data_IF_564635223934
#
_entry.id   IF_564635223934
#
_cell.length_a   1.000
_cell.length_b   1.000
_cell.length_c   1.000
_cell.angle_alpha   90.00
_cell.angle_beta   90.00
_cell.angle_gamma   90.00
#
_symmetry.space_group_name_H-M   'P 1'
#
loop_
_entity.id
_entity.type
_entity.pdbx_description
1 polymer ?
#
# COMPACT_ATOMS: atom_id res chain seq x y z
N UNK A 1 -10.19 25.19 30.08
CA UNK A 1 -9.83 25.99 28.79
C UNK A 1 -9.47 24.41 27.62
N UNK A 2 -10.62 23.90 27.15
CA UNK A 2 -10.05 23.04 26.32
C UNK A 2 -10.05 23.53 24.53
N UNK A 3 -9.07 23.73 24.22
CA UNK A 3 -8.86 24.31 23.13
C UNK A 3 -9.64 23.25 21.82
N UNK A 4 -10.90 24.32 21.40
CA UNK A 4 -11.68 23.57 20.26
C UNK A 4 -10.65 23.34 19.32
N UNK A 5 -10.28 22.28 18.39
CA UNK A 5 -8.96 22.22 17.39
C UNK A 5 -9.98 22.25 16.36
N UNK A 6 -10.25 23.13 15.54
CA UNK A 6 -11.24 23.10 14.19
C UNK A 6 -11.55 21.53 13.93
N UNK A 7 -12.49 20.88 13.81
CA UNK A 7 -12.47 19.32 13.28
C UNK A 7 -12.11 19.37 11.80
N UNK A 8 -11.12 18.54 11.62
CA UNK A 8 -11.38 18.25 10.07
C UNK A 8 -12.33 17.92 9.69
N UNK A 9 -13.09 19.27 8.12
CA UNK A 9 -13.93 18.11 7.70
C UNK A 9 -13.46 17.48 6.75
N UNK A 10 -13.79 16.26 7.23
CA UNK A 10 -13.58 14.93 6.53
C UNK A 10 -14.30 14.75 5.17
N UNK A 11 -15.32 14.87 5.14
CA UNK A 11 -16.11 14.80 3.84
C UNK A 11 -15.45 15.97 2.65
N UNK A 12 -15.40 17.54 2.70
CA UNK A 12 -14.49 17.96 2.31
C UNK A 12 -13.02 17.55 1.63
N UNK A 13 -12.11 16.93 2.99
CA UNK A 13 -11.17 16.72 2.33
C UNK A 13 -11.17 15.52 1.10
N UNK A 14 -11.90 14.28 1.70
CA UNK A 14 -11.98 13.05 0.65
C UNK A 14 -12.55 13.55 -0.67
N UNK A 15 -13.19 14.49 -0.67
CA UNK A 15 -14.30 15.21 -2.11
C UNK A 15 -13.10 15.51 -2.57
N UNK A 16 -11.95 16.51 -2.14
CA UNK A 16 -10.94 17.23 -2.45
C UNK A 16 -9.94 16.91 -3.25
N UNK A 17 -9.63 15.40 -2.81
CA UNK A 17 -8.93 14.91 -2.64
C UNK A 17 -9.47 13.87 -3.96
N UNK A 18 -9.96 13.19 -4.08
CA UNK A 18 -11.14 12.64 -5.26
C UNK A 18 -10.75 13.87 -6.46
N UNK A 19 -11.24 14.31 -6.46
CA UNK A 19 -11.53 15.61 -7.35
C UNK A 19 -9.83 16.03 -8.23
N UNK A 20 -9.09 15.98 -7.21
CA UNK A 20 -7.43 16.09 -7.64
C UNK A 20 -7.18 14.89 -8.65
N UNK A 21 -7.25 13.63 -7.71
CA UNK A 21 -7.06 12.74 -8.07
C UNK A 21 -7.91 12.10 -9.73
N UNK A 22 -8.80 12.86 -10.07
CA UNK A 22 -9.61 12.52 -11.64
C UNK A 22 -9.06 13.20 -12.32
N UNK A 23 -8.76 14.66 -12.06
CA UNK A 23 -8.00 15.55 -12.82
C UNK A 23 -6.77 15.08 -13.17
N UNK A 24 -6.23 14.35 -12.71
CA UNK A 24 -4.83 14.14 -12.53
C UNK A 24 -3.49 15.34 -11.79
N UNK A 25 -4.38 16.37 -11.01
CA UNK A 25 -3.93 17.22 -10.10
C UNK A 25 -3.02 16.10 -8.90
N UNK A 26 -1.87 15.47 -9.08
CA UNK A 26 -0.93 14.82 -8.51
C UNK A 26 -0.15 15.91 -7.53
N UNK A 27 0.03 17.41 -7.71
CA UNK A 27 0.84 17.94 -7.22
C UNK A 27 -0.04 18.63 -5.55
N UNK A 28 -1.50 18.88 -6.43
CA UNK A 28 -2.41 18.89 -5.24
C UNK A 28 -2.82 17.67 -4.13
N UNK A 29 -2.79 16.65 -5.07
CA UNK A 29 -3.33 15.62 -3.91
C UNK A 29 -1.91 15.56 -3.04
N UNK A 30 -0.89 15.41 -3.05
CA UNK A 30 0.91 15.61 -2.51
C UNK A 30 0.87 16.34 -1.43
N UNK A 31 0.16 17.75 -1.59
CA UNK A 31 0.02 18.86 -0.68
C UNK A 31 -0.95 18.79 0.47
N UNK A 32 -2.05 18.22 -0.38
CA UNK A 32 -2.70 17.90 0.63
C UNK A 32 -2.44 16.57 1.78
N UNK A 33 -1.78 15.54 1.45
CA UNK A 33 -0.94 14.62 2.38
C UNK A 33 -0.46 15.04 3.10
N UNK A 34 0.79 16.33 2.41
CA UNK A 34 1.38 17.29 3.70
C UNK A 34 0.80 18.21 4.78
N UNK A 35 -0.53 18.69 4.28
CA UNK A 35 -1.18 19.64 5.15
C UNK A 35 -2.40 18.83 6.20
N UNK A 36 -2.30 17.66 5.86
CA UNK A 36 -4.12 16.90 6.49
C UNK A 36 -3.67 15.80 7.01
N UNK A 37 -2.01 15.07 6.61
CA UNK A 37 -1.05 14.14 7.13
C UNK A 37 -2.11 12.82 7.13
N UNK A 38 -2.71 12.19 8.95
CA UNK A 38 -3.41 11.04 8.77
C UNK A 38 -4.66 10.97 8.16
N UNK A 39 -5.14 12.27 8.09
CA UNK A 39 -7.06 12.35 7.77
C UNK A 39 -6.76 12.26 6.32
N UNK A 40 -5.51 12.70 5.63
CA UNK A 40 -5.51 12.22 3.97
C UNK A 40 -5.09 10.67 3.44
N UNK A 41 -4.77 10.09 4.39
CA UNK A 41 -3.71 8.81 4.57
C UNK A 41 -5.40 7.81 5.09
N UNK A 42 -5.94 8.30 5.84
CA UNK A 42 -7.53 7.35 5.78
C UNK A 42 -8.65 7.85 5.02
N UNK A 43 -8.65 8.78 3.97
CA UNK A 43 -9.68 9.47 3.10
C UNK A 43 -9.78 8.20 2.32
N UNK A 44 -11.05 7.86 2.29
CA UNK A 44 -11.26 7.21 0.91
C UNK A 44 -12.53 8.05 0.10
N UNK A 45 -11.55 8.09 -1.17
CA UNK A 45 -12.24 8.92 -2.27
C UNK A 45 -13.17 8.55 -2.93
N UNK A 46 -13.68 7.39 -3.15
CA UNK A 46 -14.43 7.25 -3.70
C UNK A 46 -15.09 5.59 -3.30
N UNK A 47 -16.38 5.68 -3.96
CA UNK A 47 -17.62 4.47 -3.25
C UNK A 47 -16.86 2.92 -3.40
N UNK A 48 -15.94 2.66 -4.44
CA UNK A 48 -15.08 1.38 -3.94
C UNK A 48 -14.40 1.56 -2.55
N UNK A 49 -13.91 2.75 -1.50
CA UNK A 49 -13.37 2.64 -0.57
C UNK A 49 -11.63 3.05 -1.09
N UNK A 50 -11.45 3.38 -2.00
CA UNK A 50 -9.78 3.60 -2.35
C UNK A 50 -9.57 5.08 -1.80
N UNK A 51 -7.99 4.97 -0.72
CA UNK A 51 -7.52 6.06 -0.71
C UNK A 51 -7.19 6.31 -2.29
N UNK A 52 -6.31 7.40 -2.04
CA UNK A 52 -5.44 8.23 -2.99
C UNK A 52 -4.67 7.63 -3.53
N UNK A 53 -3.77 6.87 -2.89
CA UNK A 53 -2.97 6.04 -3.23
C UNK A 53 -3.21 4.77 -4.18
N UNK A 54 -3.99 3.98 -3.84
CA UNK A 54 -4.55 3.34 -4.38
C UNK A 54 -5.33 3.84 -5.77
N UNK A 55 -5.66 4.84 -6.52
CA UNK A 55 -6.05 5.41 -7.12
C UNK A 55 -4.44 5.63 -8.57
N UNK A 56 -3.82 5.99 -7.22
CA UNK A 56 -2.26 6.83 -8.06
C UNK A 56 -1.47 5.65 -8.78
N UNK A 57 -1.33 4.35 -7.72
CA UNK A 57 -0.77 3.17 -8.06
C UNK A 57 -1.21 2.70 -9.68
N UNK A 58 -2.08 2.89 -10.12
CA UNK A 58 -2.63 2.12 -11.05
C UNK A 58 -2.52 3.27 -12.59
N UNK A 59 -2.66 5.27 -11.66
CA UNK A 59 -2.69 5.55 -13.06
C UNK A 59 -1.63 7.36 -13.41
N UNK A 60 -1.28 7.24 -11.71
CA UNK A 60 -0.33 8.51 -12.19
C UNK A 60 1.00 8.11 -12.57
N UNK A 61 1.93 8.89 -13.21
CA UNK A 61 3.35 8.90 -12.91
C UNK A 61 3.84 8.20 -12.09
N UNK A 62 5.26 6.94 -12.40
CA UNK A 62 6.15 6.50 -10.58
C UNK A 62 6.51 7.98 -10.27
N UNK A 63 7.32 8.99 -10.53
CA UNK A 63 7.47 9.87 -10.07
C UNK A 63 6.41 10.49 -9.00
N UNK A 64 5.22 10.69 -9.28
CA UNK A 64 3.43 11.19 -8.17
C UNK A 64 3.71 10.09 -7.42
N UNK A 65 3.86 8.78 -7.46
CA UNK A 65 3.15 7.61 -6.60
C UNK A 65 4.60 7.64 -5.40
N UNK A 66 6.02 7.98 -6.07
CA UNK A 66 6.85 8.06 -5.10
C UNK A 66 7.00 9.30 -4.16
N UNK A 67 6.58 10.35 -4.32
CA UNK A 67 6.38 11.66 -3.99
C UNK A 67 5.29 11.15 -2.68
N UNK A 68 4.18 10.14 -3.12
CA UNK A 68 3.37 10.28 -2.26
C UNK A 68 3.77 9.40 -0.99
N UNK A 69 3.64 8.28 -1.69
CA UNK A 69 4.76 7.28 -0.93
C UNK A 69 6.00 7.58 0.32
N UNK A 70 6.57 8.37 -0.52
CA UNK A 70 7.32 9.23 1.03
C UNK A 70 6.77 9.68 1.68
N UNK A 71 5.49 10.70 1.39
CA UNK A 71 4.89 11.54 2.35
C UNK A 71 4.11 10.72 3.78
N UNK A 72 3.35 9.51 2.74
CA UNK A 72 2.50 8.83 3.70
C UNK A 72 3.80 7.98 4.50
N UNK A 73 4.46 7.32 4.29
CA UNK A 73 5.88 6.85 5.32
C UNK A 73 6.26 7.89 6.18
N UNK A 74 6.34 9.02 5.70
CA UNK A 74 6.59 10.09 7.02
C UNK A 74 5.69 10.24 8.17
N UNK A 75 4.82 9.50 7.76
CA UNK A 75 3.35 9.90 9.25
C UNK A 75 2.89 8.48 9.59
N UNK A 76 2.94 7.76 8.93
CA UNK A 76 2.52 6.20 9.24
C UNK A 76 3.01 5.27 8.27
N UNK A 77 3.32 4.30 7.88
CA UNK A 77 3.81 3.22 6.66
C UNK A 77 2.61 2.53 6.89
N UNK A 78 2.04 2.23 7.81
CA UNK A 78 0.52 1.49 7.67
C UNK A 78 -0.54 2.02 6.55
N UNK A 79 -0.22 3.50 6.54
CA UNK A 79 -0.72 4.13 5.18
C UNK A 79 -1.07 3.29 3.69
N UNK A 80 0.10 2.24 3.40
CA UNK A 80 0.28 2.11 2.39
C UNK A 80 -0.09 0.84 2.25
N UNK A 81 -0.34 -0.10 3.63
CA UNK A 81 -1.59 -1.10 3.15
C UNK A 81 -2.49 -1.03 3.60
N UNK A 82 -3.31 0.00 3.60
CA UNK A 82 -4.63 0.42 3.76
C UNK A 82 -5.42 -0.36 2.49
N UNK A 83 -6.53 -1.04 3.23
CA UNK A 83 -7.29 -1.81 2.31
C UNK A 83 -8.60 -1.06 1.91
N UNK A 84 -8.91 -1.38 0.71
CA UNK A 84 -10.20 -0.47 0.14
C UNK A 84 -11.78 -1.41 0.31
N UNK A 85 -12.71 -1.45 -0.16
CA UNK A 85 -14.06 -2.38 0.31
C UNK A 85 -13.69 -3.55 -0.51
N UNK A 86 -12.79 -4.07 -1.30
CA UNK A 86 -12.55 -5.34 -1.87
C UNK A 86 -11.42 -6.01 -0.98
N UNK A 87 -10.64 -5.07 0.16
CA UNK A 87 -9.78 -5.79 1.04
C UNK A 87 -8.35 -5.65 0.04
N UNK A 88 -8.87 -5.08 -0.98
CA UNK A 88 -7.23 -4.39 -1.99
C UNK A 88 -6.26 -3.69 -1.22
N UNK A 89 -4.78 -3.88 -1.44
CA UNK A 89 -3.76 -2.85 -1.02
C UNK A 89 -3.96 -2.49 -1.86
N UNK A 90 -2.76 -0.94 -2.21
CA UNK A 90 -2.33 -0.79 -3.17
C UNK A 90 -1.10 -1.48 -3.68
N UNK A 91 -0.86 -2.35 -3.19
CA UNK A 91 0.15 -3.26 -3.67
C UNK A 91 -0.68 -4.16 -4.85
N UNK A 92 -1.85 -4.58 -4.24
CA UNK A 92 -2.98 -5.11 -5.12
C UNK A 92 -3.19 -4.42 -6.76
N UNK A 93 -3.08 -3.02 -6.73
CA UNK A 93 -3.36 -2.34 -7.48
C UNK A 93 -2.31 -2.17 -8.32
N UNK A 94 -0.98 -2.03 -8.34
CA UNK A 94 0.08 -2.14 -8.77
C UNK A 94 0.27 -3.72 -9.78
N UNK A 95 -0.12 -4.56 -8.86
CA UNK A 95 0.14 -5.84 -9.15
C UNK A 95 -0.54 -6.23 -10.38
N UNK A 96 -2.13 -5.50 -10.32
CA UNK A 96 -3.31 -6.49 -11.44
C UNK A 96 -2.75 -5.33 -12.60
N UNK A 97 -2.39 -3.95 -12.78
CA UNK A 97 -1.92 -2.73 -13.77
C UNK A 97 -0.74 -3.18 -14.17
N UNK A 98 0.24 -4.09 -14.03
CA UNK A 98 1.07 -4.50 -14.50
C UNK A 98 2.80 -3.40 -13.94
N UNK A 99 2.62 -2.61 -12.57
CA UNK A 99 3.14 -1.62 -13.01
C UNK A 99 4.57 -2.31 -12.24
N UNK A 100 5.64 -2.66 -12.73
CA UNK A 100 6.58 -3.28 -11.81
C UNK A 100 7.24 -2.80 -10.96
N UNK A 101 7.62 -1.18 -11.21
CA UNK A 101 8.67 -0.18 -10.45
C UNK A 101 7.98 0.15 -9.36
N UNK A 102 6.52 0.28 -9.57
CA UNK A 102 5.99 0.51 -8.02
C UNK A 102 5.29 -0.80 -7.01
N UNK A 103 5.48 -1.76 -7.85
CA UNK A 103 5.38 -2.99 -6.88
C UNK A 103 6.64 -3.20 -6.41
N UNK A 104 8.33 -2.75 -6.88
CA UNK A 104 9.19 -2.71 -6.08
C UNK A 104 9.17 -1.92 -5.33
N UNK A 105 9.04 -0.56 -5.21
CA UNK A 105 8.72 0.52 -4.23
C UNK A 105 7.58 0.15 -3.20
N UNK A 106 6.65 -0.13 -2.96
CA UNK A 106 5.89 -1.09 -2.16
C UNK A 106 6.15 -2.05 -1.58
N UNK A 107 6.72 -3.10 -2.16
CA UNK A 107 7.00 -4.19 -1.73
C UNK A 107 8.47 -4.37 -1.02
N UNK A 108 9.18 -3.43 -1.62
CA UNK A 108 10.73 -3.05 -0.76
C UNK A 108 10.34 -1.81 0.79
N UNK A 109 9.19 -1.79 1.24
CA UNK A 109 8.40 -1.24 2.67
C UNK A 109 8.25 -2.33 3.25
N UNK A 110 7.84 -3.20 2.98
CA UNK A 110 7.57 -4.88 2.94
C UNK A 110 8.99 -4.97 4.02
N UNK A 111 9.99 -5.15 3.10
CA UNK A 111 10.95 -6.10 3.48
C UNK A 111 11.40 -5.52 4.28
N UNK A 112 11.70 -3.80 4.50
CA UNK A 112 11.87 -3.28 5.82
C UNK A 112 11.46 -3.25 6.81
N UNK A 113 9.83 -2.88 7.02
CA UNK A 113 9.24 -3.05 7.95
C UNK A 113 9.12 -4.53 8.37
N UNK A 114 9.48 -5.50 8.10
CA UNK A 114 9.16 -6.94 8.77
C UNK A 114 9.72 -7.37 10.23
N UNK A 115 9.52 -6.22 11.01
CA UNK A 115 9.90 -6.67 12.75
C UNK A 115 8.34 -7.49 12.73
N UNK A 116 6.96 -7.33 11.78
CA UNK A 116 5.71 -7.90 12.00
C UNK A 116 5.71 -8.62 11.95
N UNK A 117 5.78 -9.81 12.58
CA UNK A 117 5.35 -10.94 13.05
C UNK A 117 4.34 -11.73 12.07
N UNK A 118 4.74 -12.30 11.38
CA UNK A 118 3.74 -13.63 10.45
C UNK A 118 2.62 -13.60 10.57
N UNK A 119 1.89 -13.25 11.27
CA UNK A 119 0.41 -13.58 11.14
C UNK A 119 -0.67 -12.22 10.61
N UNK A 120 0.05 -10.85 10.83
CA UNK A 120 -0.13 -9.96 10.22
C UNK A 120 -0.11 -9.55 8.66
N UNK A 121 0.91 -10.03 8.54
CA UNK A 121 1.71 -10.31 6.71
C UNK A 121 0.79 -10.90 6.09
N UNK A 122 -0.06 -12.57 6.21
CA UNK A 122 -0.81 -13.16 5.66
C UNK A 122 -2.24 -12.52 5.12
N UNK A 123 -2.50 -11.63 6.41
CA UNK A 123 -3.59 -11.02 6.21
C UNK A 123 -3.96 -9.48 5.53
N UNK A 124 -2.65 -9.26 5.70
CA UNK A 124 -2.26 -8.05 4.41
C UNK A 124 -2.23 -8.55 3.45
N UNK A 125 -1.99 -9.42 2.98
CA UNK A 125 -1.87 -9.72 1.89
C UNK A 125 -2.84 -11.04 0.81
N UNK A 126 -3.89 -10.80 1.28
CA UNK A 126 -5.14 -11.60 0.73
C UNK A 126 -6.30 -10.53 0.83
N UNK A 127 -6.72 -10.19 -0.46
CA UNK A 127 -7.80 -9.44 -0.62
C UNK A 127 -9.48 -10.46 0.26
N UNK A 128 -10.56 -9.50 -0.15
CA UNK A 128 -11.52 -10.55 0.84
C UNK A 128 -11.99 -11.81 -0.72
N UNK A 129 -11.49 -11.89 -1.66
CA UNK A 129 -11.44 -12.97 -2.35
C UNK A 129 -10.66 -13.94 -2.16
N UNK A 130 -9.88 -13.83 -1.18
CA UNK A 130 -8.57 -14.80 -1.03
C UNK A 130 -7.34 -13.98 -2.37
N UNK A 131 -7.13 -13.44 -2.91
CA UNK A 131 -6.35 -13.16 -3.90
C UNK A 131 -5.21 -12.55 -3.64
N UNK A 132 -3.63 -13.03 -3.21
CA UNK A 132 -2.55 -11.81 -3.04
C UNK A 132 -2.19 -11.14 -4.37
N UNK A 133 -1.77 -10.13 -4.10
CA UNK A 133 -0.62 -9.45 -5.18
C UNK A 133 0.12 -10.42 -6.24
N UNK A 134 0.72 -11.51 -5.43
CA UNK A 134 1.24 -12.44 -6.78
C UNK A 134 0.57 -13.33 -7.63
N UNK A 135 -0.75 -13.80 -7.07
CA UNK A 135 -1.69 -14.45 -7.80
C UNK A 135 -2.43 -13.33 -8.78
N UNK A 136 -2.65 -11.77 -8.45
CA UNK A 136 -3.05 -11.14 -9.27
C UNK A 136 -1.84 -11.50 -10.52
N UNK A 137 -0.47 -10.34 -10.35
CA UNK A 137 0.39 -10.85 -11.49
C UNK A 137 0.10 -12.16 -11.85
N UNK A 138 0.17 -13.25 -11.63
CA UNK A 138 0.35 -14.51 -12.44
C UNK A 138 -1.36 -14.66 -12.95
N UNK A 139 -2.33 -14.18 -13.01
CA UNK A 139 -3.48 -14.06 -13.59
C UNK A 139 -3.86 -13.16 -14.48
N UNK A 140 -3.10 -11.86 -14.40
CA UNK A 140 -2.78 -11.02 -15.62
C UNK A 140 -1.25 -11.30 -16.47
N UNK A 141 -0.71 -12.58 -16.09
CA UNK A 141 0.07 -13.18 -16.98
C UNK A 141 1.93 -12.43 -16.34
N UNK A 142 1.46 -11.32 -15.59
CA UNK A 142 3.16 -10.20 -14.93
C UNK A 142 4.10 -10.98 -15.10
N UNK A 143 4.69 -11.94 -15.89
CA UNK A 143 5.87 -12.38 -15.61
C UNK A 143 6.74 -11.90 -14.69
N UNK A 144 7.41 -10.25 -14.92
CA UNK A 144 8.57 -10.13 -13.82
C UNK A 144 7.85 -9.29 -12.66
N UNK A 145 6.66 -9.04 -11.96
CA UNK A 145 5.94 -8.64 -11.01
C UNK A 145 5.65 -10.45 -10.36
N UNK A 146 5.33 -11.10 -11.18
CA UNK A 146 5.49 -12.64 -10.31
C UNK A 146 6.57 -13.21 -9.86
N UNK A 147 7.57 -13.55 -10.73
CA UNK A 147 8.93 -13.43 -10.23
C UNK A 147 9.61 -12.82 -9.06
N UNK A 148 9.32 -11.49 -9.03
CA UNK A 148 9.93 -10.35 -8.33
C UNK A 148 8.94 -10.65 -6.52
N UNK A 149 7.93 -10.61 -6.73
CA UNK A 149 6.82 -10.84 -5.54
C UNK A 149 7.38 -12.39 -5.09
N UNK A 150 7.54 -13.30 -5.64
CA UNK A 150 7.88 -14.71 -5.25
C UNK A 150 9.21 -14.77 -4.78
N UNK A 151 10.32 -14.52 -4.80
CA UNK A 151 11.35 -14.11 -4.95
C UNK A 151 11.37 -13.63 -3.32
N UNK A 152 10.68 -12.50 -3.08
CA UNK A 152 10.59 -11.66 -1.92
C UNK A 152 9.72 -12.44 -1.15
N UNK A 153 8.74 -13.43 -1.08
CA UNK A 153 8.26 -14.62 -0.29
C UNK A 153 9.09 -15.33 0.28
N UNK A 154 10.22 -16.05 -0.42
CA UNK A 154 11.14 -17.37 -0.15
C UNK A 154 12.01 -16.65 0.33
N UNK A 155 12.49 -15.34 0.25
CA UNK A 155 12.92 -14.29 1.20
C UNK A 155 12.72 -14.25 3.10
N UNK A 156 11.57 -14.09 2.74
CA UNK A 156 10.53 -13.79 4.40
C UNK A 156 10.60 -15.34 5.14
N UNK A 157 10.10 -16.30 3.79
CA UNK A 157 9.88 -17.83 4.60
C UNK A 157 11.51 -18.20 5.26
N UNK A 158 12.41 -17.99 4.08
CA UNK A 158 13.63 -18.56 4.64
C UNK A 158 14.17 -17.64 6.20
N UNK A 159 13.97 -16.64 6.49
CA UNK A 159 14.16 -15.47 7.66
C UNK A 159 13.44 -16.36 8.70
N UNK A 160 12.27 -16.69 8.51
CA UNK A 160 11.43 -17.23 9.91
C UNK A 160 12.11 -18.62 10.25
N UNK A 161 12.73 -19.53 8.98
CA UNK A 161 13.05 -20.71 9.05
C UNK A 161 14.61 -21.08 10.25
N UNK A 162 14.89 -19.11 9.67
CA UNK A 162 16.34 -19.50 10.67
C UNK A 162 16.31 -18.70 12.23
N UNK A 163 14.78 -18.22 12.01
CA UNK A 163 14.81 -17.92 13.61
C UNK A 163 14.02 -19.20 14.34
N UNK A 164 13.76 -20.15 14.14
CA UNK A 164 13.00 -21.39 14.51
C UNK A 164 14.47 -21.85 15.03
N UNK A 165 14.58 -22.55 16.19
CA UNK A 165 15.48 -23.05 17.21
C UNK A 165 16.59 -23.60 16.55
N UNK A 166 18.09 -23.30 17.09
CA UNK A 166 18.79 -24.22 16.57
C UNK A 166 19.16 -25.48 17.01
N UNK A 167 18.57 -26.15 17.81
CA UNK A 167 18.23 -27.41 17.77
C UNK A 167 17.40 -27.77 17.51
N UNK A 168 16.68 -27.53 16.35
CA UNK A 168 16.41 -28.41 14.79
C UNK A 168 17.11 -28.72 14.01
N UNK A 169 18.25 -28.61 14.18
CA UNK A 169 19.22 -28.49 12.98
C UNK A 169 20.15 -30.02 13.03
N UNK A 170 20.08 -30.85 14.32
CA UNK A 170 20.39 -32.14 14.14
C UNK A 170 19.64 -33.38 14.48
N UNK A 171 18.96 -33.69 13.21
CA UNK A 171 18.68 -35.02 12.60
C UNK A 171 18.66 -34.76 11.16
#
# INVERSE_FOLDING_TARGET
MEEDRPGVDHDGLALNLNRYTVTGDWGKVVEMYKQHTLAAIEARINTSGDTALHVAVSIASEEKVQQLVRVIIGVSELGLWTKNNKGNTPLHGAASTGRLNICILLAAKLDESLEVKDLVVQELFHNKAGESPLFLAAFHGDRQIFLYLHLLFLKASDKDLKSIDPAYRRN
#
